data_IF_933138979357
#
_entry.id   IF_933138979357
#
_cell.length_a   1.000
_cell.length_b   1.000
_cell.length_c   1.000
_cell.angle_alpha   90.00
_cell.angle_beta   90.00
_cell.angle_gamma   90.00
#
_symmetry.space_group_name_H-M   'P 1'
#
loop_
_entity.id
_entity.type
_entity.pdbx_description
1 polymer ?
#
# COMPACT_ATOMS: atom_id res chain seq x y z
N UNK A 1 6.59 15.96 19.96
CA UNK A 1 5.98 15.20 19.83
C UNK A 1 6.64 13.19 20.12
N UNK A 2 7.54 12.77 19.32
CA UNK A 2 8.00 11.59 19.15
C UNK A 2 8.21 10.99 20.56
N UNK A 3 9.17 12.34 21.44
CA UNK A 3 9.47 11.72 22.56
C UNK A 3 9.09 11.32 23.69
N UNK A 4 7.72 12.21 23.31
CA UNK A 4 6.46 12.07 24.35
C UNK A 4 5.95 10.76 24.05
N UNK A 5 5.51 10.03 23.08
CA UNK A 5 4.97 9.30 22.67
C UNK A 5 5.81 7.29 23.16
N UNK A 6 6.84 7.79 23.40
CA UNK A 6 8.35 7.08 23.91
C UNK A 6 7.71 6.80 25.32
N UNK A 7 7.40 7.49 26.24
CA UNK A 7 7.31 7.49 27.35
C UNK A 7 6.12 6.83 28.06
N UNK A 8 5.09 6.36 27.18
CA UNK A 8 3.71 5.40 27.29
C UNK A 8 4.28 3.73 28.40
N UNK A 9 5.63 3.60 28.18
CA UNK A 9 5.79 2.26 28.93
C UNK A 9 5.10 1.54 28.40
N UNK A 10 4.66 1.52 26.91
CA UNK A 10 4.08 0.08 26.03
C UNK A 10 4.78 0.42 25.13
N UNK A 11 5.82 -1.04 24.30
CA UNK A 11 5.99 -1.44 23.23
C UNK A 11 5.12 -0.32 21.89
N UNK A 12 5.48 0.72 21.55
CA UNK A 12 4.43 1.23 20.24
C UNK A 12 5.55 1.94 19.38
N UNK A 13 5.21 1.59 17.82
CA UNK A 13 5.40 2.05 16.84
C UNK A 13 4.67 3.48 16.35
N UNK A 14 5.93 4.65 16.14
CA UNK A 14 5.55 5.27 15.47
C UNK A 14 5.68 5.85 14.30
N UNK A 15 4.39 6.08 13.72
CA UNK A 15 3.95 6.26 12.03
C UNK A 15 3.85 7.71 12.13
N UNK A 16 5.01 8.13 10.85
CA UNK A 16 4.58 9.99 10.45
C UNK A 16 3.38 9.97 9.75
N UNK A 17 2.58 10.60 10.45
CA UNK A 17 1.10 11.15 8.97
C UNK A 17 1.18 12.20 8.70
N UNK A 18 0.04 13.02 7.87
CA UNK A 18 0.30 14.24 7.25
C UNK A 18 0.08 15.02 8.48
N UNK A 19 1.06 16.08 9.15
CA UNK A 19 1.00 16.69 10.54
C UNK A 19 0.53 16.13 11.75
N UNK A 20 0.48 14.33 11.59
CA UNK A 20 0.14 13.81 12.76
C UNK A 20 1.21 12.76 12.96
N UNK A 21 0.44 11.85 14.28
CA UNK A 21 1.95 10.47 14.55
C UNK A 21 0.72 9.67 14.85
N UNK A 22 0.67 8.89 14.74
CA UNK A 22 -0.10 7.48 14.99
C UNK A 22 0.37 6.98 15.94
N UNK A 23 -0.05 6.61 16.72
CA UNK A 23 0.79 5.58 18.09
C UNK A 23 -0.08 4.64 18.01
N UNK A 24 0.51 3.17 17.30
CA UNK A 24 0.00 2.13 17.09
C UNK A 24 1.23 0.91 17.89
N UNK A 25 0.18 -0.08 18.56
CA UNK A 25 1.27 -1.08 19.58
C UNK A 25 1.46 -1.74 18.70
N UNK A 26 2.94 -2.73 18.63
CA UNK A 26 4.25 -2.85 18.29
C UNK A 26 3.61 -3.95 17.46
N UNK A 27 2.26 -4.99 18.33
CA UNK A 27 1.70 -6.27 17.96
C UNK A 27 0.47 -5.72 16.86
N UNK A 28 0.39 -4.55 16.68
CA UNK A 28 -1.01 -4.19 15.83
C UNK A 28 -0.70 -4.30 14.58
N UNK A 29 -1.81 -4.66 13.43
CA UNK A 29 -2.17 -5.08 12.64
C UNK A 29 -2.08 -3.95 11.83
N UNK A 30 -0.67 -4.30 10.73
CA UNK A 30 -0.75 -3.29 9.67
C UNK A 30 -1.72 -3.09 8.31
N UNK A 31 -1.47 -2.87 7.54
CA UNK A 31 -1.94 -2.58 5.92
C UNK A 31 -1.88 -3.70 5.37
N UNK A 32 -0.22 -3.91 5.33
CA UNK A 32 0.38 -5.57 4.88
C UNK A 32 -0.35 -6.95 5.51
N UNK A 33 -0.60 -6.60 6.51
CA UNK A 33 -0.94 -8.37 6.87
C UNK A 33 -2.48 -7.55 6.43
N UNK A 34 -3.51 -6.88 6.72
CA UNK A 34 -4.46 -6.70 5.94
C UNK A 34 -5.01 -7.10 4.58
N UNK A 35 -3.79 -6.60 4.02
CA UNK A 35 -4.02 -6.81 2.05
C UNK A 35 -4.07 -8.50 1.94
N UNK A 36 -2.70 -9.11 2.77
CA UNK A 36 -2.53 -10.53 2.81
C UNK A 36 -3.91 -11.43 3.28
N UNK A 37 -4.32 -10.95 3.83
CA UNK A 37 -5.57 -11.93 4.46
C UNK A 37 -7.05 -11.50 3.44
N UNK A 38 -7.16 -10.56 2.56
CA UNK A 38 -8.16 -9.94 1.91
C UNK A 38 -7.89 -10.93 0.84
N UNK A 39 -6.89 -10.86 0.58
CA UNK A 39 -6.32 -11.67 -1.10
C UNK A 39 -6.08 -13.25 -0.82
N UNK A 40 -5.74 -13.45 0.18
CA UNK A 40 -6.43 -15.22 0.60
C UNK A 40 -7.47 -15.58 0.67
N UNK A 41 -8.74 -14.56 0.75
CA UNK A 41 -9.76 -14.90 0.52
C UNK A 41 -10.68 -14.63 -0.89
N UNK A 42 -10.17 -13.75 -1.48
CA UNK A 42 -10.48 -13.12 -3.33
C UNK A 42 -10.09 -13.38 -4.15
N UNK A 43 -8.82 -13.26 -4.45
CA UNK A 43 -7.54 -13.05 -5.17
C UNK A 43 -6.26 -13.77 -5.18
N UNK A 44 -5.87 -13.89 -6.23
CA UNK A 44 -4.16 -14.77 -6.53
C UNK A 44 -3.33 -13.76 -6.51
N UNK A 45 -3.83 -12.63 -6.81
CA UNK A 45 -3.21 -11.62 -7.30
C UNK A 45 -3.67 -10.32 -6.78
N UNK A 46 -2.68 -9.08 -6.20
CA UNK A 46 -3.27 -8.01 -5.98
C UNK A 46 -2.71 -6.51 -6.90
N UNK A 47 -2.82 -5.90 -7.08
CA UNK A 47 -2.60 -4.32 -7.67
C UNK A 47 -3.18 -3.50 -5.96
N UNK A 48 -1.79 -2.43 -5.71
CA UNK A 48 -2.14 -2.17 -4.49
C UNK A 48 -1.61 -0.45 -4.47
N UNK A 49 -2.40 0.55 -4.13
CA UNK A 49 -1.93 1.95 -4.55
C UNK A 49 -2.52 2.60 -2.96
N UNK A 50 -1.30 3.01 -2.46
CA UNK A 50 -1.30 3.93 -1.68
C UNK A 50 -0.39 5.59 -1.59
N UNK A 51 -0.46 6.14 -0.77
CA UNK A 51 -0.11 7.83 -0.68
C UNK A 51 1.01 8.17 0.80
N UNK A 52 0.99 7.26 1.68
CA UNK A 52 1.19 7.81 2.72
C UNK A 52 2.21 6.39 3.57
N UNK A 53 3.45 7.43 4.47
CA UNK A 53 3.97 6.37 4.91
C UNK A 53 3.67 4.97 5.70
N UNK A 54 2.25 5.06 6.00
CA UNK A 54 1.71 3.47 6.31
C UNK A 54 1.68 2.43 5.23
N UNK A 55 1.86 2.99 4.09
CA UNK A 55 1.65 1.85 2.72
C UNK A 55 2.80 1.50 2.50
N UNK A 56 3.80 1.68 3.39
CA UNK A 56 4.76 1.45 2.85
C UNK A 56 5.56 -0.37 3.39
N UNK A 57 4.09 -0.01 4.64
CA UNK A 57 4.19 -1.60 5.04
C UNK A 57 3.93 -2.80 4.16
N UNK A 58 2.86 -2.51 3.46
CA UNK A 58 2.26 -3.20 1.92
C UNK A 58 3.72 -2.94 1.17
N UNK A 59 4.14 -2.11 0.64
CA UNK A 59 5.35 -2.03 -0.36
C UNK A 59 6.29 -2.51 -0.08
N UNK A 60 6.88 -2.76 1.08
CA UNK A 60 7.82 -3.65 1.67
C UNK A 60 7.43 -5.33 1.81
N UNK A 61 6.34 -5.75 1.41
CA UNK A 61 6.04 -6.87 0.90
C UNK A 61 6.92 -7.64 -0.09
N UNK A 62 7.38 -9.15 0.03
CA UNK A 62 8.01 -9.30 -1.00
C UNK A 62 7.40 -10.52 -1.68
N UNK A 63 6.35 -10.60 -2.42
CA UNK A 63 5.50 -11.34 -3.23
C UNK A 63 5.24 -11.23 -4.81
N UNK A 64 6.49 -11.54 -5.30
CA UNK A 64 6.50 -11.31 -6.76
C UNK A 64 5.93 -11.89 -7.37
N UNK A 65 5.07 -11.32 -8.60
CA UNK A 65 4.21 -11.98 -9.66
C UNK A 65 2.78 -11.96 -8.98
N UNK A 66 2.43 -11.73 -7.60
CA UNK A 66 1.52 -11.98 -6.45
C UNK A 66 0.97 -10.33 -6.28
N UNK A 67 1.87 -9.04 -6.12
CA UNK A 67 1.67 -8.23 -5.40
C UNK A 67 2.19 -7.43 -6.41
N UNK A 68 1.38 -6.03 -7.29
CA UNK A 68 2.00 -5.08 -7.56
C UNK A 68 2.16 -3.64 -6.84
N UNK A 69 2.64 -3.04 -6.57
CA UNK A 69 2.44 -1.96 -5.38
C UNK A 69 2.96 -0.68 -6.56
N UNK A 70 1.83 0.25 -6.62
CA UNK A 70 1.78 1.68 -6.66
C UNK A 70 1.83 2.49 -5.46
N UNK A 71 2.69 3.73 -5.67
CA UNK A 71 3.32 4.96 -4.62
C UNK A 71 2.40 6.31 -5.44
N UNK A 72 1.27 6.73 -4.97
CA UNK A 72 0.95 7.91 -5.54
C UNK A 72 2.12 9.08 -4.68
N UNK A 73 2.29 10.04 -5.54
CA UNK A 73 3.43 10.89 -5.09
C UNK A 73 4.55 10.28 -5.51
N UNK A 74 5.41 10.95 -6.58
CA UNK A 74 7.07 9.83 -6.27
C UNK A 74 8.10 10.21 -4.84
N UNK A 75 8.78 9.50 -4.51
CA UNK A 75 9.17 9.29 -3.45
C UNK A 75 10.89 8.17 -3.57
N UNK A 76 11.97 8.84 -3.25
CA UNK A 76 12.83 8.09 -3.17
C UNK A 76 13.55 6.94 -2.73
N UNK A 77 12.66 6.77 -1.81
CA UNK A 77 12.92 5.68 -0.28
C UNK A 77 11.57 5.10 -0.17
N UNK A 78 10.68 5.02 -1.09
CA UNK A 78 9.61 4.28 -1.10
C UNK A 78 9.61 2.76 -1.30
N UNK A 79 9.24 1.60 -1.23
CA UNK A 79 9.80 0.71 -1.95
C UNK A 79 8.53 -0.19 -2.89
N UNK A 80 7.79 0.83 -3.09
CA UNK A 80 6.64 0.97 -4.22
C UNK A 80 7.61 0.21 -5.64
N UNK A 81 6.99 -0.66 -6.38
CA UNK A 81 7.89 -1.06 -7.87
C UNK A 81 7.49 0.34 -8.71
N UNK A 82 6.38 0.77 -8.69
CA UNK A 82 5.82 1.97 -9.54
C UNK A 82 5.36 3.22 -8.55
N UNK A 83 4.99 4.38 -9.17
CA UNK A 83 4.81 5.47 -8.96
C UNK A 83 3.64 5.99 -9.81
N UNK A 84 2.64 6.90 -9.51
CA UNK A 84 1.81 7.57 -9.88
C UNK A 84 2.19 8.84 -9.70
N UNK A 85 2.20 10.07 -9.98
CA UNK A 85 2.28 11.63 -9.66
C UNK A 85 1.44 12.11 -8.53
N UNK A 86 0.18 11.85 -9.31
CA UNK A 86 -0.56 12.42 -7.93
C UNK A 86 -2.31 11.16 -8.06
N UNK A 87 -2.72 12.36 -7.36
CA UNK A 87 -4.46 11.74 -7.54
C UNK A 87 -5.13 11.81 -8.58
N UNK A 88 -4.81 12.35 -9.64
CA UNK A 88 -5.51 12.75 -10.79
C UNK A 88 -4.93 11.50 -11.27
N UNK A 89 -3.83 11.09 -11.66
CA UNK A 89 -3.49 9.58 -12.02
C UNK A 89 -4.36 8.14 -11.71
N UNK A 90 -4.64 8.50 -10.40
CA UNK A 90 -5.35 7.09 -10.17
C UNK A 90 -6.44 6.74 -10.67
N UNK A 91 -7.46 8.24 -11.35
CA UNK A 91 -8.61 8.02 -11.34
C UNK A 91 -8.57 7.33 -13.81
N UNK A 92 -6.98 8.24 -13.55
CA UNK A 92 -6.18 7.37 -15.36
C UNK A 92 -6.57 5.83 -14.74
N UNK A 93 -5.54 5.57 -14.03
CA UNK A 93 -5.52 4.08 -14.06
C UNK A 93 -6.52 3.09 -13.71
N UNK A 94 -7.72 4.07 -13.09
CA UNK A 94 -8.94 2.87 -12.58
C UNK A 94 -9.72 2.64 -13.79
N UNK A 95 -9.56 3.87 -14.55
CA UNK A 95 -10.54 3.97 -16.00
C UNK A 95 -9.64 3.06 -17.09
N UNK A 96 -8.55 2.81 -17.04
CA UNK A 96 -7.81 1.66 -17.74
C UNK A 96 -7.30 0.09 -17.28
N UNK A 97 -7.86 0.60 -16.09
CA UNK A 97 -8.30 -0.94 -15.51
C UNK A 97 -9.36 -1.13 -16.11
N UNK A 98 -10.36 -0.79 -15.95
CA UNK A 98 -12.06 -0.61 -16.46
C UNK A 98 -11.85 -0.97 -17.62
N UNK A 99 -11.47 -0.43 -18.44
CA UNK A 99 -11.31 -0.51 -20.46
C UNK A 99 -10.43 -2.02 -20.53
N UNK A 100 -9.33 -2.13 -19.56
CA UNK A 100 -8.90 -3.80 -20.10
C UNK A 100 -9.78 -4.72 -19.98
N UNK A 101 -10.15 -4.13 -18.68
CA UNK A 101 -11.42 -5.52 -18.11
C UNK A 101 -12.81 -6.09 -19.25
N UNK A 102 -12.61 -5.18 -19.83
CA UNK A 102 -14.22 -4.50 -20.84
C UNK A 102 -13.32 -5.19 -22.11
N UNK A 103 -12.38 -5.65 -22.22
CA UNK A 103 -11.61 -6.46 -23.62
C UNK A 103 -11.98 -7.95 -23.55
N UNK A 104 -12.25 -8.49 -24.65
CA UNK A 104 -12.53 -9.69 -24.30
C UNK A 104 -10.96 -10.20 -24.05
N UNK A 105 -10.69 -11.18 -23.42
CA UNK A 105 -9.90 -12.41 -23.31
C UNK A 105 -9.53 -12.55 -24.60
N UNK A 106 -8.00 -12.06 -24.91
CA UNK A 106 -7.39 -13.01 -26.22
C UNK A 106 -7.19 -14.17 -25.52
N UNK A 107 -7.31 -15.39 -25.91
CA UNK A 107 -6.71 -16.72 -25.86
C UNK A 107 -5.94 -17.14 -26.43
N UNK A 108 -4.35 -16.61 -25.87
CA UNK A 108 -3.78 -17.58 -26.51
C UNK A 108 -3.36 -18.68 -26.04
N UNK A 109 -3.45 -19.74 -27.27
CA UNK A 109 -3.21 -20.93 -27.42
C UNK A 109 -1.39 -21.19 -27.01
#
# INVERSE_FOLDING_TARGET
>A
MVAAAAALGTRVRIVPGRLAVDLVPDVASHKGIALRRLRARVADTALYVGDDASDEDVFTLNEPGRLLSVRVGRRRDSAASYFLRGQSEVDDLLEELVRLRSRPRRLSA
#
